data_IF_114747022341
#
_entry.id   IF_114747022341
#
_cell.length_a   1.000
_cell.length_b   1.000
_cell.length_c   1.000
_cell.angle_alpha   90.00
_cell.angle_beta   90.00
_cell.angle_gamma   90.00
#
_symmetry.space_group_name_H-M   'P 1'
#
loop_
_entity.id
_entity.type
_entity.pdbx_description
1 polymer ?
#
# COMPACT_ATOMS: atom_id res chain seq x y z
N UNK A 1 -13.93 28.86 -9.66
CA UNK A 1 -13.56 27.34 -8.77
C UNK A 1 -13.95 26.44 -9.93
N UNK A 2 -12.38 25.80 -9.97
CA UNK A 2 -12.37 24.67 -11.18
C UNK A 2 -12.18 23.63 -10.32
N UNK A 3 -13.27 22.85 -10.45
CA UNK A 3 -12.94 21.42 -9.33
C UNK A 3 -12.87 20.39 -9.92
N UNK A 4 -11.67 20.16 -11.18
CA UNK A 4 -11.34 19.18 -12.07
C UNK A 4 -9.91 18.60 -12.38
N UNK A 5 -9.00 18.05 -11.34
CA UNK A 5 -7.77 17.27 -10.98
C UNK A 5 -8.61 16.27 -10.35
N UNK A 6 -9.40 15.71 -10.26
CA UNK A 6 -9.61 14.51 -9.67
C UNK A 6 -8.36 13.35 -10.75
N UNK A 7 -7.43 13.66 -10.03
CA UNK A 7 -6.53 12.52 -10.28
C UNK A 7 -6.71 10.90 -10.76
N UNK A 8 -6.65 10.85 -12.03
CA UNK A 8 -7.61 9.66 -12.83
C UNK A 8 -6.67 8.44 -12.74
N UNK A 9 -5.60 8.62 -12.55
CA UNK A 9 -4.55 7.35 -12.26
C UNK A 9 -4.79 6.73 -10.97
N UNK A 10 -4.64 5.29 -11.00
CA UNK A 10 -5.35 4.77 -9.58
C UNK A 10 -4.00 4.75 -8.70
N UNK A 11 -4.68 5.38 -8.05
CA UNK A 11 -3.37 5.79 -6.34
C UNK A 11 -3.44 4.64 -5.85
N UNK A 12 -2.08 3.78 -5.86
CA UNK A 12 -1.51 2.68 -5.03
C UNK A 12 -0.97 3.58 -3.37
N UNK A 13 -1.68 2.77 -2.68
CA UNK A 13 -0.90 3.32 -1.09
C UNK A 13 -0.03 1.90 -0.83
N UNK A 14 1.01 2.31 -0.26
CA UNK A 14 1.70 1.39 0.25
C UNK A 14 1.67 1.59 1.98
N UNK A 15 1.45 0.60 2.95
CA UNK A 15 1.20 1.09 4.16
C UNK A 15 2.69 -0.26 4.37
N UNK A 16 3.65 0.61 5.50
CA UNK A 16 5.16 0.63 5.95
C UNK A 16 5.24 0.14 7.39
N UNK A 17 5.57 -0.54 7.71
CA UNK A 17 5.25 -0.76 9.23
C UNK A 17 6.72 -1.69 9.74
N UNK A 18 7.30 -1.38 10.87
CA UNK A 18 8.46 -1.54 12.10
C UNK A 18 7.65 -2.91 12.85
N UNK A 19 6.50 -2.42 13.13
CA UNK A 19 5.96 -2.91 14.25
C UNK A 19 5.68 -2.34 15.17
N UNK A 20 6.20 -1.04 15.61
CA UNK A 20 5.94 -0.08 16.42
C UNK A 20 5.72 1.48 15.60
N UNK A 21 5.74 1.60 14.52
CA UNK A 21 5.09 2.84 13.91
C UNK A 21 4.63 2.69 12.47
N UNK A 22 3.46 2.99 11.57
CA UNK A 22 3.02 2.69 10.16
C UNK A 22 3.01 4.44 9.71
N UNK A 23 4.17 4.01 8.73
CA UNK A 23 3.81 4.88 7.46
C UNK A 23 3.36 4.29 6.71
N UNK A 24 2.29 6.14 5.61
CA UNK A 24 1.49 5.50 4.56
C UNK A 24 2.43 6.22 3.40
N UNK A 25 2.39 5.49 2.43
CA UNK A 25 3.39 6.28 1.01
C UNK A 25 2.40 6.01 -0.23
N UNK A 26 1.65 6.91 -1.36
CA UNK A 26 1.14 7.18 -2.42
C UNK A 26 1.71 7.12 -3.33
N UNK A 27 1.59 6.37 -4.17
CA UNK A 27 2.14 6.43 -5.75
C UNK A 27 1.23 6.46 -7.03
N UNK A 28 1.23 6.92 -8.31
CA UNK A 28 0.28 7.09 -9.40
C UNK A 28 0.34 6.04 -10.34
N UNK A 29 1.92 5.34 -10.02
CA UNK A 29 2.65 3.94 -10.90
C UNK A 29 2.50 2.95 -10.06
N UNK A 30 2.18 1.99 -10.42
CA UNK A 30 1.78 0.64 -9.76
C UNK A 30 3.72 -0.23 -9.89
N UNK A 31 4.36 0.51 -10.89
CA UNK A 31 5.78 -0.19 -11.11
C UNK A 31 6.50 0.37 -9.72
N UNK A 32 6.69 1.61 -9.90
CA UNK A 32 7.25 2.28 -8.98
C UNK A 32 6.78 1.66 -7.36
N UNK A 33 5.55 1.60 -6.99
CA UNK A 33 4.92 0.97 -5.85
C UNK A 33 5.66 -0.40 -5.15
N UNK A 34 5.50 -1.25 -6.50
CA UNK A 34 5.73 -2.66 -6.10
C UNK A 34 7.50 -2.78 -6.00
N UNK A 35 8.36 -1.43 -6.78
CA UNK A 35 9.92 -1.73 -6.17
C UNK A 35 10.26 -1.27 -5.44
N UNK A 36 9.20 -0.04 -4.31
CA UNK A 36 9.45 0.35 -3.52
C UNK A 36 8.97 -0.65 -2.03
N UNK A 37 8.11 -0.97 -2.44
CA UNK A 37 7.26 -2.06 -1.29
C UNK A 37 8.69 -3.21 -1.28
N UNK A 38 8.92 -3.96 -2.30
CA UNK A 38 10.00 -4.87 -2.30
C UNK A 38 11.66 -4.27 -1.44
N UNK A 39 11.72 -2.94 -1.93
CA UNK A 39 12.67 -2.19 -0.70
C UNK A 39 12.16 -2.23 0.84
N UNK A 40 11.36 -1.94 1.04
CA UNK A 40 10.89 -2.06 2.43
C UNK A 40 11.05 -3.23 2.86
N UNK A 41 10.63 -4.60 2.04
CA UNK A 41 10.24 -5.28 2.81
C UNK A 41 11.77 -6.30 2.94
N UNK A 42 13.00 -5.78 1.89
CA UNK A 42 14.22 -6.22 2.13
C UNK A 42 15.05 -5.93 3.30
N UNK A 43 14.97 -4.59 3.64
CA UNK A 43 14.96 -3.81 5.19
C UNK A 43 14.36 -4.41 6.37
N UNK A 44 13.15 -5.68 6.08
CA UNK A 44 12.97 -5.92 6.81
C UNK A 44 11.37 -5.44 7.82
N UNK A 45 11.07 -4.01 6.82
CA UNK A 45 9.91 -3.54 7.13
C UNK A 45 8.19 -5.05 6.61
N UNK A 46 7.70 -4.53 7.48
CA UNK A 46 5.50 -5.47 7.14
C UNK A 46 5.49 -4.37 5.98
N UNK A 47 5.07 -4.95 4.83
CA UNK A 47 4.27 -3.76 3.53
C UNK A 47 3.58 -4.21 3.27
N UNK A 48 2.08 -3.80 2.66
CA UNK A 48 0.71 -4.00 2.53
C UNK A 48 0.36 -3.17 1.34
N UNK A 49 0.09 -4.01 0.21
CA UNK A 49 -0.14 -3.07 -0.93
C UNK A 49 -1.29 -2.38 -1.06
N UNK A 50 -2.17 -1.22 -1.20
CA UNK A 50 -3.71 -1.15 -1.34
C UNK A 50 -3.56 -0.16 -2.61
N UNK A 51 -5.30 -0.24 -3.46
CA UNK A 51 -5.69 0.54 -4.13
C UNK A 51 -5.91 1.77 -3.44
N UNK A 52 -6.46 2.85 -3.88
CA UNK A 52 -6.78 4.54 -3.62
C UNK A 52 -8.28 3.56 -3.30
N UNK A 53 -9.02 2.53 -3.84
CA UNK A 53 -9.98 2.24 -3.69
C UNK A 53 -10.34 1.25 -2.66
N UNK A 54 -9.05 0.75 -1.81
CA UNK A 54 -9.50 -0.03 -0.96
C UNK A 54 -8.82 -1.18 -0.98
N UNK A 55 -8.60 -1.85 -2.00
CA UNK A 55 -8.94 -3.15 -2.54
C UNK A 55 -7.30 -3.44 -2.68
N UNK A 56 -7.15 -4.77 -1.73
CA UNK A 56 -5.70 -5.19 -1.85
C UNK A 56 -5.23 -5.46 -3.23
N UNK A 57 -4.12 -5.24 -3.65
CA UNK A 57 -3.27 -5.43 -5.07
C UNK A 57 -2.78 -6.92 -5.70
N UNK A 58 -2.16 -7.10 -4.35
CA UNK A 58 -1.08 -8.33 -4.36
C UNK A 58 -1.69 -9.44 -3.86
N UNK A 59 -1.63 -10.44 -4.73
CA UNK A 59 -2.71 -11.98 -4.41
C UNK A 59 -1.87 -12.30 -2.76
N UNK A 60 -1.64 -11.63 -2.17
CA UNK A 60 -1.06 -12.10 -0.58
C UNK A 60 -2.31 -12.50 0.40
N UNK A 61 -3.09 -13.27 -0.06
CA UNK A 61 -3.67 -13.80 1.63
C UNK A 61 -2.79 -13.59 2.90
N UNK A 62 -3.35 -12.90 3.46
CA UNK A 62 -2.74 -12.86 5.40
C UNK A 62 -3.18 -14.31 5.92
N UNK A 63 -2.31 -15.26 5.42
CA UNK A 63 -2.18 -15.70 6.23
C UNK A 63 -2.86 -15.81 7.90
N UNK A 64 -4.05 -15.53 7.92
CA UNK A 64 -4.31 -15.53 9.46
C UNK A 64 -5.35 -14.36 9.50
N UNK A 65 -6.20 -14.36 9.23
CA UNK A 65 -7.33 -13.77 9.99
C UNK A 65 -7.67 -14.65 11.39
N UNK A 66 -6.72 -14.45 12.11
CA UNK A 66 -7.43 -14.68 13.52
C UNK A 66 -7.22 -13.61 14.48
N UNK A 67 -8.70 -12.77 14.61
CA UNK A 67 -8.69 -12.07 15.63
C UNK A 67 -10.30 -12.05 16.25
N UNK A 68 -11.02 -13.14 15.85
CA UNK A 68 -12.40 -13.11 16.61
C UNK A 68 -11.80 -12.62 18.16
N UNK A 69 -12.55 -11.58 18.53
CA UNK A 69 -13.36 -11.24 19.95
C UNK A 69 -14.41 -10.13 19.24
#
# INVERSE_FOLDING_TARGET
MTNESRSQSPTVVLRISDGTRLVRQAFTDFGQAARSAEAYAREGFMVDMMSATGSFLMDFEPVRRDLAV
#
